data_IF_147972423082
#
_entry.id   IF_147972423082
#
_cell.length_a   1.000
_cell.length_b   1.000
_cell.length_c   1.000
_cell.angle_alpha   90.00
_cell.angle_beta   90.00
_cell.angle_gamma   90.00
#
_symmetry.space_group_name_H-M   'P 1'
#
loop_
_entity.id
_entity.type
_entity.pdbx_description
1 polymer ?
#
# COMPACT_ATOMS: atom_id res chain seq x y z
N UNK A 1 26.05 -5.00 -4.58
CA UNK A 1 25.68 -3.58 -3.95
C UNK A 1 25.15 -3.24 -3.23
N UNK A 2 24.74 -2.25 -2.46
CA UNK A 2 23.88 -1.23 -1.40
C UNK A 2 23.21 -0.17 -2.22
N UNK A 3 22.31 -0.28 -3.28
CA UNK A 3 21.43 0.52 -3.50
C UNK A 3 20.41 1.28 -2.74
N UNK A 4 20.38 3.02 -2.83
CA UNK A 4 18.80 3.34 -2.25
C UNK A 4 17.83 3.06 -2.90
N UNK A 5 16.73 2.21 -1.93
CA UNK A 5 15.10 1.87 -2.55
C UNK A 5 14.89 2.97 -2.23
N UNK A 6 13.49 3.17 -2.91
CA UNK A 6 12.48 4.14 -3.25
C UNK A 6 11.57 3.47 -3.40
N UNK A 7 10.20 4.57 -2.71
CA UNK A 7 9.11 4.41 -2.68
C UNK A 7 7.91 5.81 -3.03
N UNK A 8 7.24 5.31 -3.65
CA UNK A 8 6.21 6.54 -4.74
C UNK A 8 4.90 6.22 -3.80
N UNK A 9 4.47 7.44 -2.91
CA UNK A 9 3.31 7.09 -2.12
C UNK A 9 1.68 8.07 -2.29
N UNK A 10 0.93 7.37 -2.23
CA UNK A 10 -0.50 7.91 -2.37
C UNK A 10 -0.80 7.79 -3.95
N UNK A 11 -0.31 6.62 -4.32
CA UNK A 11 -0.92 6.05 -5.84
C UNK A 11 -2.58 5.76 -6.07
N UNK A 12 -3.22 6.45 -6.79
CA UNK A 12 -4.57 5.91 -7.12
C UNK A 12 -4.78 6.04 -8.73
N UNK A 13 -3.97 6.21 -9.34
CA UNK A 13 -4.32 5.58 -11.28
C UNK A 13 -2.98 4.63 -11.71
N UNK A 14 -3.05 4.40 -12.50
CA UNK A 14 -2.54 3.10 -13.17
C UNK A 14 -1.53 3.53 -13.66
N UNK A 15 -1.93 4.82 -14.49
CA UNK A 15 -0.48 5.46 -14.80
C UNK A 15 0.22 5.83 -14.49
N UNK A 16 0.14 6.71 -13.07
CA UNK A 16 1.09 6.89 -12.26
C UNK A 16 2.32 5.93 -11.89
N UNK A 17 1.37 4.74 -11.36
CA UNK A 17 1.91 3.79 -11.37
C UNK A 17 2.77 3.11 -11.81
N UNK A 18 2.80 2.82 -13.55
CA UNK A 18 3.43 2.41 -14.53
C UNK A 18 4.44 3.37 -14.93
N UNK A 19 4.06 4.66 -14.38
CA UNK A 19 5.12 5.87 -14.44
C UNK A 19 6.87 5.66 -13.79
N UNK A 20 5.96 5.15 -12.37
CA UNK A 20 6.99 5.17 -11.11
C UNK A 20 7.30 4.36 -10.89
N UNK A 21 6.93 2.95 -11.73
CA UNK A 21 8.00 1.74 -11.88
C UNK A 21 8.59 1.49 -12.68
N UNK A 22 8.27 2.24 -14.14
CA UNK A 22 9.02 2.83 -15.12
C UNK A 22 10.40 3.64 -14.88
N UNK A 23 10.28 4.46 -13.75
CA UNK A 23 11.21 5.21 -13.18
C UNK A 23 12.06 4.33 -12.21
N UNK A 24 11.85 3.16 -11.83
CA UNK A 24 12.98 2.31 -11.24
C UNK A 24 12.72 2.39 -9.86
N UNK A 25 11.12 2.73 -9.43
CA UNK A 25 10.81 2.56 -7.92
C UNK A 25 10.88 1.50 -7.47
N UNK A 26 11.16 0.95 -5.93
CA UNK A 26 11.21 -0.18 -5.35
C UNK A 26 10.03 -0.75 -4.89
N UNK A 27 8.79 0.49 -4.55
CA UNK A 27 7.28 0.16 -4.06
C UNK A 27 7.14 1.72 -4.52
N UNK A 28 5.40 0.97 -4.12
CA UNK A 28 4.29 1.36 -4.25
C UNK A 28 3.32 1.68 -3.28
N UNK A 29 2.94 3.25 -2.95
CA UNK A 29 2.09 2.83 -1.23
C UNK A 29 0.45 3.50 -1.80
N UNK A 30 -0.34 2.83 -1.28
CA UNK A 30 -1.77 2.76 -1.43
C UNK A 30 -2.40 3.28 -0.22
N UNK A 31 -3.02 4.49 -0.31
CA UNK A 31 -3.78 5.38 0.99
C UNK A 31 -5.07 4.69 1.31
N UNK A 32 -4.95 3.55 2.15
CA UNK A 32 -6.34 3.42 2.63
C UNK A 32 -7.34 3.95 4.02
N UNK A 33 -7.24 5.53 3.94
CA UNK A 33 -7.34 6.22 4.72
C UNK A 33 -8.36 7.45 4.32
N UNK A 34 -9.85 7.47 4.59
CA UNK A 34 -10.49 8.08 4.01
C UNK A 34 -10.49 9.74 4.04
N UNK A 35 -9.85 10.23 5.06
CA UNK A 35 -9.90 11.91 5.11
C UNK A 35 -8.72 12.13 4.33
N UNK A 36 -7.65 11.08 3.73
CA UNK A 36 -6.60 11.41 2.66
C UNK A 36 -6.80 11.81 1.27
N UNK A 37 -6.99 13.08 1.10
CA UNK A 37 -6.63 13.76 -0.45
C UNK A 37 -5.86 11.67 -1.39
N UNK A 38 -5.64 11.27 -1.21
CA UNK A 38 -4.77 10.12 -1.71
C UNK A 38 -5.76 9.35 -1.64
N UNK A 39 -6.59 8.71 -0.90
CA UNK A 39 -7.76 7.97 -0.66
C UNK A 39 -7.80 6.95 -1.77
N UNK A 40 -7.46 5.82 -1.29
CA UNK A 40 -8.08 4.66 -2.56
C UNK A 40 -9.07 3.32 -1.90
N UNK A 41 -10.02 3.32 -2.40
CA UNK A 41 -11.26 2.00 -1.74
C UNK A 41 -10.47 0.80 -2.09
N UNK A 42 -10.48 0.25 -1.57
CA UNK A 42 -9.76 -1.51 -1.37
C UNK A 42 -10.17 -2.26 -2.76
N UNK A 43 -11.52 -2.09 -2.89
CA UNK A 43 -11.89 -2.36 -4.37
C UNK A 43 -11.25 -1.69 -5.48
N UNK A 44 -11.20 -0.53 -5.55
CA UNK A 44 -10.12 0.18 -6.54
C UNK A 44 -8.49 -0.33 -6.41
N UNK A 45 -8.14 -0.15 -5.13
CA UNK A 45 -6.69 -0.93 -5.39
C UNK A 45 -7.15 -2.39 -5.99
N UNK A 46 -7.49 -3.25 -5.83
CA UNK A 46 -7.47 -4.47 -6.39
C UNK A 46 -7.77 -4.63 -7.90
N UNK A 47 -8.43 -3.70 -8.32
CA UNK A 47 -8.73 -3.57 -9.50
C UNK A 47 -6.74 -3.00 -10.55
N UNK A 48 -6.67 -1.65 -9.67
CA UNK A 48 -5.62 -1.27 -10.09
C UNK A 48 -4.19 -2.38 -9.94
N UNK A 49 -4.43 -3.09 -8.98
CA UNK A 49 -2.76 -3.77 -8.29
C UNK A 49 -2.74 -5.27 -9.30
N UNK A 50 -3.94 -5.78 -10.02
CA UNK A 50 -3.84 -6.55 -11.01
C UNK A 50 -3.36 -6.33 -12.13
N UNK A 51 -3.47 -5.56 -12.64
CA UNK A 51 -2.62 -4.46 -13.39
C UNK A 51 -0.95 -4.08 -13.52
N UNK A 52 -0.58 -4.48 -12.26
CA UNK A 52 0.59 -4.26 -12.16
C UNK A 52 1.44 -5.56 -12.40
N UNK A 53 2.92 -5.20 -12.69
CA UNK A 53 3.71 -6.13 -12.74
C UNK A 53 4.65 -6.77 -11.95
N UNK A 54 5.07 -7.77 -11.71
CA UNK A 54 5.38 -8.46 -10.54
C UNK A 54 6.64 -7.85 -10.36
N UNK A 55 7.01 -7.53 -9.23
CA UNK A 55 8.23 -7.32 -8.40
C UNK A 55 8.59 -5.87 -8.07
N UNK A 56 7.37 -5.30 -7.58
CA UNK A 56 6.89 -4.02 -7.00
C UNK A 56 6.72 -4.38 -5.87
N UNK A 57 7.46 -3.77 -4.55
CA UNK A 57 6.21 -4.11 -3.61
C UNK A 57 4.92 -2.98 -3.79
N UNK A 58 3.91 -3.45 -2.88
CA UNK A 58 2.74 -2.65 -2.44
C UNK A 58 2.27 -2.76 -0.77
N UNK A 59 2.78 -1.61 -1.18
CA UNK A 59 2.48 -1.38 0.32
C UNK A 59 0.96 -0.38 1.24
N UNK A 60 0.48 -1.04 2.03
CA UNK A 60 -1.15 -0.52 2.09
C UNK A 60 -0.23 0.48 3.11
N UNK A 61 -1.15 1.74 3.26
CA UNK A 61 -1.02 2.48 4.22
C UNK A 61 -2.33 2.66 5.37
N UNK A 62 -2.63 2.24 6.59
CA UNK A 62 -3.43 2.74 7.48
C UNK A 62 -2.92 3.66 8.38
N UNK A 63 -4.33 4.30 8.54
CA UNK A 63 -4.11 5.42 10.10
C UNK A 63 -5.31 5.23 11.05
N UNK A 64 -5.27 4.22 12.19
CA UNK A 64 -6.06 4.10 13.26
C UNK A 64 -7.21 2.98 12.35
N UNK A 65 -6.87 2.15 11.50
CA UNK A 65 -7.85 1.87 11.14
C UNK A 65 -8.16 0.55 12.05
N UNK A 66 -9.45 0.21 11.31
CA UNK A 66 -9.99 -1.24 12.02
C UNK A 66 -9.01 -2.44 11.75
N UNK A 67 -8.90 -3.36 12.89
CA UNK A 67 -8.68 -4.54 11.90
C UNK A 67 -9.06 -5.41 11.50
N UNK A 68 -10.33 -5.61 11.08
CA UNK A 68 -10.68 -6.33 10.36
C UNK A 68 -10.86 -5.83 9.05
N UNK A 69 -10.40 -4.54 8.35
CA UNK A 69 -10.38 -4.05 7.21
C UNK A 69 -9.06 -3.86 6.81
N UNK A 70 -7.57 -3.76 7.60
CA UNK A 70 -6.68 -4.50 7.57
C UNK A 70 -6.06 -5.80 7.03
N UNK A 71 -7.18 -6.35 7.76
CA UNK A 71 -7.06 -8.38 7.27
C UNK A 71 -7.77 -8.38 5.78
N UNK A 72 -8.85 -7.65 5.90
CA UNK A 72 -9.56 -8.03 4.41
C UNK A 72 -8.48 -7.06 3.16
N UNK A 73 -7.15 -6.47 3.72
CA UNK A 73 -6.55 -5.84 2.81
C UNK A 73 -5.35 -7.09 2.62
N UNK A 74 -4.87 -7.64 3.70
CA UNK A 74 -4.40 -8.75 3.83
C UNK A 74 -4.79 -9.77 3.13
N UNK A 75 -6.09 -10.31 3.04
CA UNK A 75 -6.65 -11.58 2.34
C UNK A 75 -6.43 -11.40 1.56
N UNK A 76 -6.65 -10.19 0.53
CA UNK A 76 -6.26 -9.94 -1.02
C UNK A 76 -5.23 -10.20 -1.38
N UNK A 77 -4.18 -10.45 -0.58
CA UNK A 77 -2.97 -10.98 -1.55
C UNK A 77 -2.41 -10.25 -2.10
N UNK A 78 -2.79 -9.49 -2.56
CA UNK A 78 -2.06 -7.83 -3.45
C UNK A 78 -0.88 -7.20 -2.35
N UNK A 79 -1.59 -6.71 -0.80
CA UNK A 79 -1.07 -5.94 -0.28
C UNK A 79 0.40 -7.08 0.61
N UNK A 80 1.64 -6.42 0.21
CA UNK A 80 3.14 -7.06 0.34
C UNK A 80 3.35 -6.33 1.81
N UNK A 81 2.96 -5.15 2.15
CA UNK A 81 3.67 -4.54 3.58
C UNK A 81 2.71 -3.90 3.95
N UNK A 82 2.70 -4.03 5.18
CA UNK A 82 1.62 -2.84 6.53
C UNK A 82 2.47 -1.41 6.70
N UNK A 83 2.12 -0.37 6.42
CA UNK A 83 2.52 0.72 6.59
C UNK A 83 1.24 1.77 8.42
N UNK A 84 1.65 1.37 9.14
CA UNK A 84 0.97 2.11 10.00
C UNK A 84 1.19 3.19 10.27
N UNK A 85 0.51 4.50 9.84
CA UNK A 85 1.17 6.30 10.09
C UNK A 85 -0.28 6.79 10.93
N UNK A 86 -1.02 6.51 12.04
CA UNK A 86 -1.56 6.78 12.96
C UNK A 86 -0.76 6.41 14.64
N UNK A 87 -1.46 6.07 15.60
CA UNK A 87 -1.16 5.81 17.12
C UNK A 87 -0.90 4.69 17.33
N UNK A 88 -1.56 3.87 16.24
CA UNK A 88 -0.89 2.34 16.88
C UNK A 88 0.02 2.18 17.47
N UNK A 89 -0.33 1.31 18.34
CA UNK A 89 0.94 0.35 19.14
C UNK A 89 1.76 -0.27 18.25
N UNK A 90 2.47 -0.60 19.21
CA UNK A 90 3.57 -1.81 18.71
C UNK A 90 2.87 -3.11 19.05
N UNK A 91 2.19 -3.23 20.11
CA UNK A 91 0.95 -4.58 20.10
C UNK A 91 0.07 -4.47 19.45
N UNK A 92 -0.73 -3.70 18.79
CA UNK A 92 -1.39 -3.83 17.64
C UNK A 92 -1.27 -3.67 16.38
N UNK A 93 0.28 -3.63 16.39
CA UNK A 93 0.68 -3.76 14.83
C UNK A 93 1.23 -5.07 14.49
N UNK A 94 1.81 -5.84 15.49
CA UNK A 94 2.42 -6.94 15.95
C UNK A 94 1.18 -8.18 15.49
N UNK A 95 -0.58 -7.86 15.73
CA UNK A 95 -1.49 -8.82 15.41
C UNK A 95 -1.28 -9.21 13.98
N UNK A 96 -0.89 -8.73 13.21
CA UNK A 96 -1.04 -8.56 11.69
C UNK A 96 0.58 -9.68 11.08
N UNK A 97 -0.01 -10.39 10.81
CA UNK A 97 1.45 -11.46 10.20
C UNK A 97 1.48 -11.40 8.83
#
# INVERSE_FOLDING_TARGET
MLRTRTKICGITRLEDAKAAIHAGCDALGFVFYKESPRYIPLNRFKDLAKELPPFVSKVGLFVNADPTYIKEAIQSGLVNILQFHGDETPDFCRQFK
#
